data_IF_564175896023
#
_entry.id   IF_564175896023
#
_cell.length_a   1.000
_cell.length_b   1.000
_cell.length_c   1.000
_cell.angle_alpha   90.00
_cell.angle_beta   90.00
_cell.angle_gamma   90.00
#
_symmetry.space_group_name_H-M   'P 1'
#
loop_
_entity.id
_entity.type
_entity.pdbx_description
1 polymer ?
#
# COMPACT_ATOMS: atom_id res chain seq x y z
N UNK A 1 -15.76 -16.62 12.40
CA UNK A 1 -14.29 -16.98 13.12
C UNK A 1 -13.67 -15.94 12.43
N UNK A 2 -12.28 -15.86 13.39
CA UNK A 2 -11.38 -14.53 13.35
C UNK A 2 -9.91 -15.94 13.69
N UNK A 3 -9.01 -15.24 12.96
CA UNK A 3 -7.53 -16.05 13.34
C UNK A 3 -6.32 -14.71 13.19
N UNK A 4 -5.36 -14.81 13.91
CA UNK A 4 -4.46 -13.69 13.87
C UNK A 4 -3.13 -14.43 14.14
N UNK A 5 -2.10 -14.33 13.70
CA UNK A 5 -1.18 -14.96 14.06
C UNK A 5 0.41 -14.10 13.25
N UNK A 6 1.32 -14.53 13.31
CA UNK A 6 2.46 -14.50 12.51
C UNK A 6 2.94 -15.70 11.66
N UNK A 7 4.09 -15.57 11.01
CA UNK A 7 4.53 -16.31 9.62
C UNK A 7 6.08 -15.87 9.79
N UNK A 8 6.59 -16.75 10.23
CA UNK A 8 7.99 -16.82 10.81
C UNK A 8 8.86 -17.60 9.51
N UNK A 9 8.99 -17.15 7.90
CA UNK A 9 9.52 -17.59 7.51
C UNK A 9 10.98 -17.19 7.11
N UNK A 10 12.02 -17.90 6.66
CA UNK A 10 13.28 -17.26 6.45
C UNK A 10 13.44 -17.21 5.27
N UNK A 11 12.82 -16.93 4.40
CA UNK A 11 12.73 -16.49 2.97
C UNK A 11 12.45 -15.37 3.42
N UNK A 12 11.83 -14.56 4.20
CA UNK A 12 11.28 -13.19 4.49
C UNK A 12 12.01 -12.57 4.86
N UNK A 13 12.33 -11.11 5.24
CA UNK A 13 13.43 -10.51 5.37
C UNK A 13 13.07 -10.48 7.18
N UNK A 14 11.88 -10.25 7.19
CA UNK A 14 11.56 -9.93 8.90
C UNK A 14 10.08 -10.82 8.47
N UNK A 15 9.59 -11.40 9.98
CA UNK A 15 8.36 -11.94 10.77
C UNK A 15 6.95 -11.50 9.96
N UNK A 16 6.30 -11.88 9.27
CA UNK A 16 5.23 -11.11 8.58
C UNK A 16 3.98 -11.39 9.49
N UNK A 17 2.88 -10.27 10.14
CA UNK A 17 1.84 -10.35 11.00
C UNK A 17 0.79 -10.54 9.97
N UNK A 18 -0.22 -11.21 9.66
CA UNK A 18 -1.48 -11.69 9.04
C UNK A 18 -2.90 -11.51 9.95
N UNK A 19 -3.60 -11.39 9.80
CA UNK A 19 -5.02 -11.90 10.33
C UNK A 19 -6.14 -11.92 9.24
N UNK A 20 -6.58 -12.82 9.74
CA UNK A 20 -7.83 -13.69 8.93
C UNK A 20 -9.01 -13.94 8.92
N UNK A 21 -10.21 -13.38 8.09
CA UNK A 21 -11.55 -13.41 8.48
C UNK A 21 -12.47 -14.02 7.98
N UNK A 22 -12.69 -14.88 7.98
CA UNK A 22 -13.76 -16.59 7.76
C UNK A 22 -14.91 -15.67 7.13
N UNK A 23 -15.48 -15.25 6.12
CA UNK A 23 -16.31 -15.50 5.42
C UNK A 23 -17.92 -16.50 5.68
N UNK A 24 -19.12 -16.57 5.41
CA UNK A 24 -20.10 -17.83 5.33
C UNK A 24 -20.13 -18.77 3.92
N UNK A 25 -19.75 -17.86 3.32
CA UNK A 25 -19.43 -19.03 2.12
C UNK A 25 -17.89 -19.96 2.50
N UNK A 26 -16.78 -19.27 3.12
CA UNK A 26 -16.08 -20.43 3.96
C UNK A 26 -15.45 -20.18 3.44
N UNK A 27 -15.04 -18.78 2.24
CA UNK A 27 -13.49 -18.26 2.20
C UNK A 27 -12.97 -16.88 3.56
N UNK A 28 -11.99 -16.36 3.12
CA UNK A 28 -10.97 -15.45 3.99
C UNK A 28 -10.66 -14.65 3.40
N UNK A 29 -11.37 -13.07 4.18
CA UNK A 29 -10.29 -11.96 3.48
C UNK A 29 -9.12 -12.26 4.56
N UNK A 30 -8.06 -11.63 3.78
CA UNK A 30 -6.71 -11.74 4.39
C UNK A 30 -6.00 -10.34 4.63
N UNK A 31 -5.80 -9.89 5.97
CA UNK A 31 -4.71 -8.61 5.48
C UNK A 31 -3.34 -8.86 6.39
N UNK A 32 -2.74 -7.69 6.13
CA UNK A 32 -1.12 -7.91 5.87
C UNK A 32 -0.55 -7.04 5.87
N UNK A 33 0.54 -6.55 6.61
CA UNK A 33 1.52 -5.61 6.36
C UNK A 33 3.64 -6.01 6.64
N UNK A 34 4.21 -5.40 5.43
CA UNK A 34 5.72 -5.66 5.87
C UNK A 34 6.29 -4.64 6.49
N UNK A 35 7.23 -4.66 7.03
CA UNK A 35 8.11 -3.81 7.43
C UNK A 35 8.82 -3.14 6.68
N UNK A 36 8.26 -1.42 5.78
CA UNK A 36 9.02 -0.94 4.79
C UNK A 36 9.86 -0.62 5.72
N UNK A 37 11.12 -1.32 4.86
CA UNK A 37 12.40 -0.88 5.24
C UNK A 37 12.84 0.73 5.07
N UNK A 38 12.93 1.55 5.83
CA UNK A 38 12.89 3.02 5.02
C UNK A 38 13.96 3.06 3.84
N UNK A 39 13.50 3.13 2.85
CA UNK A 39 14.68 3.07 1.67
C UNK A 39 14.65 4.65 1.84
N UNK A 40 16.14 5.03 2.08
CA UNK A 40 16.60 6.47 2.43
C UNK A 40 16.57 7.10 1.02
N UNK A 41 15.17 7.79 1.22
CA UNK A 41 14.64 8.51 -0.45
C UNK A 41 15.51 9.34 -0.91
N UNK A 42 16.20 10.40 0.19
CA UNK A 42 17.09 11.17 -0.40
C UNK A 42 18.63 10.58 -0.79
N UNK A 43 18.96 9.21 -0.89
CA UNK A 43 20.13 8.73 -1.33
C UNK A 43 19.66 7.90 -2.85
N UNK A 44 18.18 7.58 -2.95
CA UNK A 44 18.38 7.31 -4.06
C UNK A 44 17.34 8.24 -5.19
N UNK A 45 17.42 9.63 -4.28
CA UNK A 45 16.90 10.89 -5.58
C UNK A 45 18.02 11.14 -5.87
N UNK A 46 19.36 11.25 -5.38
CA UNK A 46 20.87 12.12 -5.80
C UNK A 46 20.52 14.03 -5.13
N UNK A 47 19.88 13.62 -4.36
CA UNK A 47 19.53 15.37 -3.57
C UNK A 47 20.58 15.80 -2.91
N UNK A 48 21.72 16.25 -3.14
CA UNK A 48 22.68 16.96 -2.90
C UNK A 48 21.46 17.96 -1.77
N UNK A 49 22.02 18.41 -0.37
CA UNK A 49 21.25 19.16 0.08
C UNK A 49 22.12 20.34 0.35
N UNK A 50 21.87 21.14 -0.97
CA UNK A 50 22.36 22.23 -0.83
C UNK A 50 21.19 23.05 -0.72
N UNK A 51 21.58 24.25 0.26
CA UNK A 51 20.84 25.14 1.23
C UNK A 51 19.37 25.33 0.04
N UNK A 52 18.55 25.34 0.53
CA UNK A 52 17.22 25.71 -0.58
C UNK A 52 16.33 24.73 -0.23
N UNK A 53 15.02 25.55 0.79
CA UNK A 53 13.51 24.73 1.46
C UNK A 53 13.15 23.97 -0.09
N UNK A 54 13.20 22.60 0.32
CA UNK A 54 12.70 21.51 -0.87
C UNK A 54 11.33 22.05 -0.50
N UNK A 55 10.79 22.21 -2.02
CA UNK A 55 9.03 23.23 -2.52
C UNK A 55 8.10 21.55 -2.12
N UNK A 56 7.59 21.86 -1.01
CA UNK A 56 6.72 20.51 -0.97
C UNK A 56 5.47 21.25 -2.27
N UNK A 57 5.30 20.29 -2.67
CA UNK A 57 3.95 20.02 -4.05
C UNK A 57 2.37 20.13 -3.06
N UNK A 58 2.98 20.82 -1.68
CA UNK A 58 1.56 21.24 -1.15
C UNK A 58 1.87 22.68 -0.48
N UNK A 59 1.45 23.77 -1.58
CA UNK A 59 0.48 24.96 -0.87
C UNK A 59 1.83 25.87 -0.55
N UNK A 60 1.18 27.45 -0.87
CA UNK A 60 1.35 28.16 -0.60
C UNK A 60 0.08 29.33 -1.28
N UNK A 61 -0.12 29.35 -2.18
CA UNK A 61 -1.00 30.32 -3.53
C UNK A 61 -1.76 29.39 -3.78
N UNK A 62 -3.37 29.28 -3.56
CA UNK A 62 -4.34 28.76 -3.87
C UNK A 62 -4.70 29.13 -5.74
N UNK A 63 -3.99 28.17 -6.32
CA UNK A 63 -4.19 27.92 -7.55
C UNK A 63 -4.35 26.68 -7.89
N UNK A 64 -5.51 26.19 -7.92
CA UNK A 64 -6.27 24.88 -8.82
C UNK A 64 -5.51 24.98 -10.07
N UNK A 65 -4.70 23.69 -10.21
CA UNK A 65 -3.89 23.32 -11.10
C UNK A 65 -4.84 21.96 -11.75
N UNK A 66 -5.84 22.19 -12.29
CA UNK A 66 -6.82 21.23 -12.85
C UNK A 66 -5.57 20.11 -13.43
N UNK A 67 -5.17 18.72 -12.78
CA UNK A 67 -4.98 17.81 -13.66
C UNK A 67 -6.09 16.96 -13.66
N UNK A 68 -6.72 17.53 -15.10
CA UNK A 68 -7.45 16.64 -15.55
C UNK A 68 -6.71 14.94 -15.86
N UNK A 69 -7.10 13.84 -15.05
CA UNK A 69 -6.65 12.56 -15.19
C UNK A 69 -8.50 11.98 -15.02
N UNK A 70 -9.29 11.72 -15.42
CA UNK A 70 -10.35 11.20 -15.28
C UNK A 70 -9.89 9.78 -15.15
N UNK A 71 -10.63 8.97 -13.65
CA UNK A 71 -10.58 8.14 -13.57
C UNK A 71 -11.04 7.62 -11.81
N UNK A 72 -12.59 7.90 -11.94
CA UNK A 72 -13.18 7.31 -10.91
C UNK A 72 -13.14 5.86 -10.59
N UNK A 73 -11.99 5.46 -9.88
CA UNK A 73 -11.80 4.68 -8.86
C UNK A 73 -12.32 4.36 -7.39
N UNK A 74 -13.63 3.96 -7.26
CA UNK A 74 -13.89 3.52 -6.11
C UNK A 74 -13.76 2.36 -6.20
N UNK A 75 -12.09 2.18 -5.37
CA UNK A 75 -11.42 1.70 -4.87
C UNK A 75 -11.55 1.37 -3.18
N UNK A 76 -11.83 0.57 -2.52
CA UNK A 76 -11.92 0.11 -1.39
C UNK A 76 -11.06 0.60 -0.73
N UNK A 77 -9.45 0.82 -1.17
CA UNK A 77 -8.17 1.10 -0.34
C UNK A 77 -7.54 -0.46 0.24
N UNK A 78 -8.29 -1.37 -0.73
CA UNK A 78 -7.42 -2.67 -0.61
C UNK A 78 -6.64 -3.05 -1.71
N UNK A 79 -6.59 -2.27 -2.47
CA UNK A 79 -5.36 -2.56 -4.01
C UNK A 79 -5.88 -3.71 -4.38
N UNK A 80 -5.70 -3.68 -6.10
CA UNK A 80 -6.26 -4.72 -6.77
C UNK A 80 -5.99 -6.15 -6.56
N UNK A 81 -7.04 -6.64 -6.44
CA UNK A 81 -7.15 -8.15 -5.86
C UNK A 81 -6.44 -8.98 -7.26
N UNK A 82 -5.77 -9.92 -6.33
CA UNK A 82 -4.47 -10.61 -7.66
C UNK A 82 -5.03 -11.98 -7.45
N UNK A 83 -6.31 -12.20 -7.23
CA UNK A 83 -7.08 -13.83 -6.89
C UNK A 83 -7.95 -14.35 -8.46
N UNK A 84 -7.48 -15.08 -8.67
CA UNK A 84 -8.39 -15.56 -10.37
C UNK A 84 -9.61 -15.03 -10.17
N UNK A 85 -10.72 -14.52 -10.92
CA UNK A 85 -12.04 -14.52 -11.25
C UNK A 85 -12.74 -15.78 -10.91
N UNK A 86 -13.25 -16.10 -10.54
CA UNK A 86 -14.03 -17.79 -10.49
C UNK A 86 -15.47 -17.50 -11.31
N UNK A 87 -15.04 -17.46 -12.95
CA UNK A 87 -16.10 -17.55 -14.12
C UNK A 87 -17.11 -18.59 -13.60
N UNK A 88 -18.24 -18.92 -12.82
CA UNK A 88 -18.86 -19.94 -12.41
C UNK A 88 -19.89 -19.12 -13.39
N UNK A 89 -20.16 -20.18 -15.00
CA UNK A 89 -21.13 -19.96 -15.98
C UNK A 89 -22.56 -21.21 -15.20
#
# INVERSE_FOLDING_TARGET
AFLNGRIDDPSLAAPLQVSAFRQDDGSYNVVWQRAQKRRDVGAALGVKADDGEPALPFTADGRDVATSGAGDDTGDGLGASTAPVDERV
#
